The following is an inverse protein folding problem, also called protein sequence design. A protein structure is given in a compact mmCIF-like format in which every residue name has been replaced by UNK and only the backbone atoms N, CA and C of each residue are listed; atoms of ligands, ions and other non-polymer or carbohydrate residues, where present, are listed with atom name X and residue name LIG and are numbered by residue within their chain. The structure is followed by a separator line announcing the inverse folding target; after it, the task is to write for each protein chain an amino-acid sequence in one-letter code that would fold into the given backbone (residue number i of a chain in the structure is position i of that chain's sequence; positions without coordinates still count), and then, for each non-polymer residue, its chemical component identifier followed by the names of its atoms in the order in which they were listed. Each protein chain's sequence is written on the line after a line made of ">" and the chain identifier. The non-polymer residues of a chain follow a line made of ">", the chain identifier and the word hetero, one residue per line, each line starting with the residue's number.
data_IF_197152200446
#
_entry.id   IF_197152200446
#
_cell.length_a   1.000
_cell.length_b   1.000
_cell.length_c   1.000
_cell.angle_alpha   90.00
_cell.angle_beta   90.00
_cell.angle_gamma   90.00
#
_symmetry.space_group_name_H-M   'P 1'
#
loop_
_entity.id
_entity.type
_entity.pdbx_description
1 polymer ?
#
# COMPACT_ATOMS: atom_id res chain seq x y z
N UNK A 1 8.41 18.00 -4.15
CA UNK A 1 7.35 17.09 -5.00
C UNK A 1 8.12 15.74 -4.57
N UNK A 2 7.34 14.66 -4.19
CA UNK A 2 7.74 13.53 -3.73
C UNK A 2 6.73 12.49 -4.86
N UNK A 3 7.81 11.50 -5.48
CA UNK A 3 7.74 10.81 -6.57
C UNK A 3 7.62 9.40 -5.67
N UNK A 4 6.55 8.85 -5.79
CA UNK A 4 6.09 7.44 -5.51
C UNK A 4 6.65 5.90 -6.22
N UNK A 5 7.13 5.02 -6.33
CA UNK A 5 7.14 3.89 -7.36
C UNK A 5 6.60 2.84 -6.67
N UNK A 6 5.92 2.21 -7.60
CA UNK A 6 5.18 0.89 -7.21
C UNK A 6 5.31 0.23 -7.35
N UNK A 7 4.85 -0.99 -6.73
CA UNK A 7 4.98 -2.29 -6.85
C UNK A 7 6.78 -2.93 -6.90
N UNK A 8 7.45 -2.56 -5.92
CA UNK A 8 8.87 -2.59 -6.25
C UNK A 8 9.26 -4.28 -5.40
N UNK A 9 8.36 -4.13 -4.19
CA UNK A 9 8.46 -5.37 -3.24
C UNK A 9 7.84 -6.66 -4.24
N UNK A 10 6.67 -6.24 -4.19
CA UNK A 10 5.11 -7.13 -5.61
C UNK A 10 6.58 -8.45 -5.97
N UNK A 11 7.14 -7.76 -7.23
CA UNK A 11 7.99 -8.52 -8.00
C UNK A 11 9.10 -8.94 -7.71
N UNK A 12 9.24 -9.14 -6.08
CA UNK A 12 10.78 -9.64 -5.97
C UNK A 12 12.15 -8.53 -6.28
N UNK A 13 11.73 -7.37 -6.31
CA UNK A 13 12.46 -6.97 -6.97
C UNK A 13 13.53 -6.13 -6.02
N UNK A 14 13.73 -6.13 -4.73
CA UNK A 14 14.19 -6.00 -3.78
C UNK A 14 15.57 -5.54 -3.69
N UNK A 15 16.13 -4.91 -2.66
CA UNK A 15 17.71 -4.35 -3.62
C UNK A 15 18.14 -5.56 -3.09
N UNK A 16 17.90 -6.59 -2.23
CA UNK A 16 18.91 -7.95 -1.97
C UNK A 16 18.33 -9.34 -2.81
N UNK A 17 16.99 -9.27 -3.97
CA UNK A 17 16.71 -9.86 -4.71
C UNK A 17 17.99 -10.43 -6.04
N UNK A 18 17.92 -11.45 -6.15
CA UNK A 18 18.57 -11.73 -7.45
C UNK A 18 18.55 -11.42 -8.96
N UNK A 19 16.99 -10.78 -8.79
CA UNK A 19 16.62 -10.33 -10.23
C UNK A 19 17.47 -8.75 -9.90
N UNK A 20 17.12 -8.00 -8.53
CA UNK A 20 17.97 -6.39 -8.50
C UNK A 20 19.50 -7.08 -8.86
N UNK A 21 20.25 -7.89 -8.20
CA UNK A 21 21.83 -8.17 -8.25
C UNK A 21 22.00 -8.85 -10.17
N UNK A 22 20.87 -9.18 -11.08
CA UNK A 22 21.09 -9.46 -12.44
C UNK A 22 21.06 -7.62 -13.39
N UNK A 23 20.60 -6.81 -12.56
CA UNK A 23 20.25 -5.69 -13.23
C UNK A 23 21.76 -5.36 -13.93
N UNK A 24 21.69 -3.93 -14.83
CA UNK A 24 22.99 -3.32 -14.96
C UNK A 24 23.15 -1.89 -13.86
N UNK A 25 24.02 -1.69 -14.02
CA UNK A 25 25.00 -0.40 -12.89
C UNK A 25 23.85 0.31 -12.90
N UNK A 26 23.30 1.05 -13.97
CA UNK A 26 22.52 2.49 -14.31
C UNK A 26 21.67 1.89 -13.35
N UNK A 27 20.61 0.62 -13.64
CA UNK A 27 19.10 0.61 -13.01
C UNK A 27 19.68 0.48 -11.43
N UNK A 28 20.65 -0.67 -11.01
CA UNK A 28 20.80 -0.68 -9.92
C UNK A 28 20.99 0.70 -8.78
N UNK A 29 21.55 1.48 -9.37
CA UNK A 29 21.92 2.67 -8.95
C UNK A 29 20.82 3.96 -8.88
N UNK A 30 19.78 3.71 -9.93
CA UNK A 30 18.53 4.19 -9.81
C UNK A 30 17.84 3.75 -8.80
N UNK A 31 17.61 2.31 -8.73
CA UNK A 31 16.47 1.34 -7.48
C UNK A 31 17.27 1.73 -6.13
N UNK A 32 18.66 2.13 -5.84
CA UNK A 32 19.06 2.68 -4.88
C UNK A 32 18.77 4.29 -4.74
N UNK A 33 18.49 4.71 -5.66
CA UNK A 33 17.96 5.94 -5.08
C UNK A 33 16.28 6.34 -4.91
N UNK A 34 15.87 5.28 -5.03
CA UNK A 34 14.66 5.27 -4.68
C UNK A 34 13.91 5.74 -3.38
N UNK A 35 13.03 6.59 -2.64
CA UNK A 35 12.94 7.19 -1.43
C UNK A 35 11.66 7.18 -0.65
N UNK A 36 10.73 6.63 -1.95
CA UNK A 36 9.25 6.46 -1.80
C UNK A 36 9.00 5.26 -2.24
N UNK A 37 8.05 4.45 -1.86
CA UNK A 37 7.59 3.55 -2.48
C UNK A 37 6.12 3.55 -2.08
N UNK A 38 5.22 2.97 -2.69
CA UNK A 38 4.15 2.72 -3.00
C UNK A 38 3.87 0.95 -3.57
N UNK A 39 3.05 0.38 -1.81
CA UNK A 39 3.07 -0.53 -2.16
C UNK A 39 1.02 -1.31 -1.92
N UNK A 40 1.13 -2.26 -2.52
CA UNK A 40 -0.29 -2.90 -2.71
C UNK A 40 -0.65 -4.24 -1.71
N UNK A 41 -1.53 -4.12 -0.47
CA UNK A 41 -1.78 -4.75 0.37
C UNK A 41 -1.75 -6.13 0.21
N UNK A 42 -2.70 -6.30 -1.07
CA UNK A 42 -2.86 -7.43 -1.60
C UNK A 42 -1.65 -8.25 -2.04
N UNK A 43 -0.48 -7.35 -2.13
CA UNK A 43 0.70 -8.48 -2.66
C UNK A 43 1.61 -8.65 -1.79
N UNK A 44 1.59 -7.03 -0.52
CA UNK A 44 2.54 -7.42 0.39
C UNK A 44 2.41 -8.47 1.57
N UNK A 45 0.99 -8.85 1.97
CA UNK A 45 0.40 -9.19 3.57
C UNK A 45 1.23 -10.01 3.53
N UNK A 46 2.10 -10.76 2.86
CA UNK A 46 2.62 -12.18 3.74
C UNK A 46 3.79 -11.84 4.11
N UNK A 47 4.13 -12.16 5.97
CA UNK A 47 5.37 -11.95 6.33
C UNK A 47 6.84 -11.94 6.00
N UNK A 48 7.14 -12.47 4.85
CA UNK A 48 8.46 -12.14 4.40
C UNK A 48 8.28 -11.36 3.36
N UNK A 49 7.29 -10.55 2.90
CA UNK A 49 7.48 -8.73 1.90
C UNK A 49 7.40 -7.61 3.53
N UNK A 50 6.96 -8.15 4.67
CA UNK A 50 6.91 -7.00 5.75
C UNK A 50 8.66 -7.49 6.32
N UNK A 51 8.70 -8.77 6.25
CA UNK A 51 10.76 -8.62 6.88
C UNK A 51 11.01 -8.07 6.02
N UNK A 52 11.03 -8.04 4.53
CA UNK A 52 12.21 -7.19 3.64
C UNK A 52 11.87 -6.00 3.54
N UNK A 53 10.91 -5.18 3.36
CA UNK A 53 10.82 -4.06 4.07
C UNK A 53 11.58 -3.38 4.78
N UNK A 54 11.23 -4.19 6.78
CA UNK A 54 12.37 -4.02 7.76
C UNK A 54 13.44 -4.10 7.42
N UNK A 55 13.84 -5.12 6.60
CA UNK A 55 15.19 -5.18 6.47
C UNK A 55 16.21 -4.46 5.74
N UNK A 56 15.14 -3.90 4.92
CA UNK A 56 15.41 -2.68 3.91
C UNK A 56 15.57 -1.62 4.39
N UNK A 57 14.78 -1.15 5.71
CA UNK A 57 15.17 0.12 6.65
C UNK A 57 13.93 1.78 6.25
N UNK A 58 13.42 0.46 5.03
CA UNK A 58 12.66 1.78 3.75
C UNK A 58 11.12 1.76 4.94
N UNK A 59 9.98 2.69 4.66
CA UNK A 59 8.29 2.87 4.92
C UNK A 59 7.77 3.23 3.46
N UNK A 60 6.73 2.53 2.94
CA UNK A 60 5.92 2.82 2.06
C UNK A 60 4.75 3.31 2.88
N UNK A 61 3.90 3.84 1.14
CA UNK A 61 2.68 4.21 1.06
C UNK A 61 1.61 2.91 0.76
N UNK A 62 1.08 2.63 1.39
CA UNK A 62 0.28 1.30 1.74
C UNK A 62 -1.14 1.36 0.61
N UNK A 63 -1.35 0.95 -0.44
CA UNK A 63 -2.60 0.95 -0.95
C UNK A 63 -3.48 -0.33 -0.78
N UNK A 64 -4.43 -0.14 -0.73
CA UNK A 64 -5.43 -1.46 0.12
C UNK A 64 -5.28 -2.52 -1.03
N UNK A 65 -4.42 -2.22 -2.50
CA UNK A 65 -4.85 -3.19 -3.36
C UNK A 65 -6.41 -3.66 -3.88
N UNK A 66 -7.70 -2.94 -3.66
CA UNK A 66 -8.79 -3.29 -3.96
C UNK A 66 -9.17 -3.86 -5.43
N UNK A 67 -8.43 -2.57 -6.04
CA UNK A 67 -8.96 -2.88 -7.74
C UNK A 67 -7.92 -4.04 -8.37
N UNK A 68 -6.75 -4.00 -8.00
CA UNK A 68 -5.95 -5.70 -7.96
C UNK A 68 -6.71 -6.95 -7.96
N UNK A 69 -7.29 -6.64 -6.85
CA UNK A 69 -8.30 -7.92 -6.24
C UNK A 69 -9.74 -8.00 -7.06
N UNK A 70 -9.97 -6.82 -7.36
CA UNK A 70 -11.10 -6.87 -8.38
C UNK A 70 -11.23 -7.46 -9.15
N UNK A 71 -10.08 -7.38 -9.76
CA UNK A 71 -9.86 -7.92 -11.58
C UNK A 71 -9.14 -9.33 -11.41
N UNK A 72 -8.93 -9.62 -10.23
CA UNK A 72 -8.28 -11.47 -9.77
C UNK A 72 -9.91 -11.64 -9.18
N UNK A 73 -11.31 -11.35 -9.27
CA UNK A 73 -12.35 -12.14 -8.58
C UNK A 73 -11.87 -12.37 -7.12
N UNK A 74 -11.24 -11.55 -6.34
CA UNK A 74 -11.08 -11.79 -5.19
C UNK A 74 -11.03 -10.80 -4.38
N UNK A 75 -11.58 -10.94 -3.01
CA UNK A 75 -12.53 -9.67 -2.65
C UNK A 75 -10.63 -9.45 -1.23
N UNK A 76 -10.72 -8.22 -0.96
CA UNK A 76 -10.20 -7.86 0.76
C UNK A 76 -10.54 -8.02 1.68
N UNK A 77 -10.41 -8.32 2.50
CA UNK A 77 -11.00 -8.71 4.07
C UNK A 77 -10.51 -7.58 4.74
N UNK A 78 -11.60 -6.41 4.65
CA UNK A 78 -11.59 -4.94 5.56
C UNK A 78 -10.72 -5.10 7.36
N UNK A 79 -11.26 -6.32 8.02
CA UNK A 79 -11.07 -6.49 9.24
C UNK A 79 -9.32 -6.93 9.08
N UNK A 80 -8.97 -8.15 8.12
CA UNK A 80 -7.51 -8.20 8.03
C UNK A 80 -6.93 -7.52 7.58
N UNK A 81 -7.32 -6.34 6.86
CA UNK A 81 -6.34 -5.35 6.49
C UNK A 81 -6.09 -4.30 7.50
N UNK A 82 -7.17 -3.73 8.41
CA UNK A 82 -7.09 -3.05 9.32
C UNK A 82 -6.00 -3.79 9.89
N UNK A 83 -6.32 -5.07 10.89
CA UNK A 83 -5.30 -5.83 11.57
C UNK A 83 -3.85 -5.67 10.73
N UNK A 84 -3.92 -5.94 9.52
CA UNK A 84 -1.97 -5.38 8.94
C UNK A 84 -1.69 -4.36 9.34
N UNK A 85 -2.15 -3.25 8.81
CA UNK A 85 -2.22 -2.08 9.24
C UNK A 85 -1.85 -1.66 11.09
N UNK A 86 -2.22 -2.05 11.73
CA UNK A 86 -1.77 -2.06 13.07
C UNK A 86 -0.48 -2.64 13.55
N UNK A 87 -0.41 -4.11 12.98
CA UNK A 87 0.76 -4.85 13.04
C UNK A 87 2.01 -3.89 12.67
N UNK A 88 1.92 -3.55 11.67
CA UNK A 88 2.87 -3.04 11.05
C UNK A 88 3.14 -1.74 10.58
N UNK A 89 2.67 -0.85 11.47
CA UNK A 89 2.43 0.48 11.61
C UNK A 89 4.21 1.04 11.09
N UNK A 90 5.25 0.53 11.66
CA UNK A 90 6.43 0.70 11.85
C UNK A 90 7.30 1.05 10.21
N UNK A 91 6.14 0.35 9.46
CA UNK A 91 6.72 -0.08 7.67
C UNK A 91 5.97 0.95 7.17
N UNK A 92 5.10 1.22 7.49
CA UNK A 92 3.81 2.53 7.01
C UNK A 92 4.06 3.89 7.25
N UNK A 93 4.60 4.64 5.98
CA UNK A 93 4.98 6.48 6.22
C UNK A 93 4.01 7.17 6.81
N UNK A 94 4.28 7.79 7.41
CA UNK A 94 3.48 9.11 8.58
C UNK A 94 3.69 10.27 7.61
N UNK A 95 2.91 10.89 7.00
CA UNK A 95 3.23 12.40 6.51
C UNK A 95 2.34 13.16 7.86
N UNK A 96 2.76 14.52 7.90
CA UNK A 96 2.54 15.40 8.86
C UNK A 96 1.35 14.61 10.00
N UNK A 97 2.06 13.68 10.64
CA UNK A 97 0.97 12.89 11.28
C UNK A 97 -0.44 12.02 11.20
N UNK A 98 -0.44 12.18 9.18
CA UNK A 98 -1.28 11.62 9.27
C UNK A 98 -0.25 10.07 8.35
N UNK A 99 -1.36 8.62 8.67
CA UNK A 99 -0.33 7.58 8.65
C UNK A 99 -1.08 6.97 6.33
N UNK A 100 -0.03 6.95 5.82
CA UNK A 100 -0.05 7.04 4.29
C UNK A 100 -0.58 5.80 4.38
N UNK A 101 -2.15 4.76 4.63
CA UNK A 101 -2.93 3.94 3.79
C UNK A 101 -4.12 4.19 3.61
N UNK A 102 -4.63 3.69 2.49
CA UNK A 102 -5.89 4.15 1.86
C UNK A 102 -6.53 3.37 2.33
N UNK A 103 -7.91 3.73 2.08
CA UNK A 103 -9.32 3.18 2.66
C UNK A 103 -9.09 1.91 1.89
N UNK A 104 -10.10 0.97 2.13
CA UNK A 104 -10.34 0.15 1.00
C UNK A 104 -11.53 0.22 0.08
N UNK A 105 -10.82 0.58 -1.03
CA UNK A 105 -11.88 1.04 -2.24
C UNK A 105 -12.80 0.08 -2.62
N UNK A 106 -14.31 0.84 -2.54
CA UNK A 106 -15.40 -0.42 -3.49
C UNK A 106 -14.96 -0.12 -4.93
N UNK A 107 -14.60 -0.94 -5.65
CA UNK A 107 -14.12 -0.06 -7.13
C UNK A 107 -15.58 -0.28 -7.98
N UNK A 108 -15.69 1.17 -8.58
CA UNK A 108 -16.87 1.39 -9.02
C UNK A 108 -18.15 1.37 -8.17
N UNK A 109 -18.43 1.62 -6.66
CA UNK A 109 -19.69 1.85 -6.50
C UNK A 109 -18.62 2.91 -4.69
N UNK A 110 -18.90 4.08 -4.93
CA UNK A 110 -18.52 4.96 -4.08
C UNK A 110 -19.21 5.03 -2.29
N UNK A 111 -20.41 4.93 -2.01
CA UNK A 111 -20.98 4.14 -0.97
C UNK A 111 -20.29 3.23 -0.37
N UNK A 112 -19.71 2.40 -0.60
CA UNK A 112 -18.66 1.38 -0.19
C UNK A 112 -17.44 1.93 -0.07
N UNK A 113 -16.97 2.52 -0.82
CA UNK A 113 -15.64 3.44 -0.17
C UNK A 113 -16.27 4.07 0.84
N UNK A 114 -17.48 4.97 0.68
CA UNK A 114 -17.84 5.30 2.35
C UNK A 114 -17.85 4.81 3.66
N UNK A 115 -18.69 3.88 2.94
CA UNK A 115 -18.79 2.76 4.28
C UNK A 115 -17.60 2.36 4.87
N UNK A 116 -16.79 1.53 3.48
CA UNK A 116 -15.31 1.04 4.26
C UNK A 116 -14.72 1.94 5.37
N UNK A 117 -14.42 3.20 4.53
CA UNK A 117 -13.56 4.80 5.53
C UNK A 117 -14.40 4.37 7.02
N UNK A 118 -15.59 4.26 7.07
CA UNK A 118 -16.20 4.38 8.39
C UNK A 118 -16.30 3.02 9.55
N UNK A 119 -15.79 1.86 8.36
CA UNK A 119 -15.67 0.67 9.32
C UNK A 119 -14.53 0.52 9.52
N UNK A 120 -13.42 0.98 8.63
CA UNK A 120 -11.66 1.62 9.41
C UNK A 120 -11.53 2.45 10.35
N UNK A 121 -12.33 3.38 10.15
CA UNK A 121 -12.36 4.16 11.66
C UNK A 121 -12.95 3.93 12.95
N UNK A 122 -14.16 2.76 12.76
CA UNK A 122 -14.18 2.09 14.11
C UNK A 122 -13.37 1.19 14.62
N UNK A 123 -12.86 0.48 13.66
CA UNK A 123 -11.41 -0.59 13.72
C UNK A 123 -10.07 0.09 14.27
N UNK A 124 -10.25 1.63 14.74
CA UNK A 124 -8.93 2.34 14.98
C UNK A 124 -8.50 2.76 14.11
N UNK A 125 -8.28 2.59 12.74
CA UNK A 125 -8.11 3.13 11.86
C UNK A 125 -8.20 4.24 11.10
N UNK A 126 -7.16 5.34 10.83
CA UNK A 126 -7.47 6.78 10.51
C UNK A 126 -6.71 6.39 8.88
N UNK A 127 -7.99 6.05 7.82
CA UNK A 127 -6.98 5.82 6.36
C UNK A 127 -7.46 7.27 6.10
N UNK A 128 -6.40 7.47 4.44
CA UNK A 128 -6.57 8.04 3.48
C UNK A 128 -7.73 8.10 2.77
N UNK A 129 -8.96 8.91 2.79
CA UNK A 129 -10.11 9.04 1.93
C UNK A 129 -9.41 8.85 0.18
N UNK A 130 -10.00 7.89 -0.19
CA UNK A 130 -10.35 7.93 -1.73
C UNK A 130 -11.34 8.38 -2.20
N UNK A 131 -11.01 9.73 -3.17
CA UNK A 131 -12.27 10.17 -4.12
C UNK A 131 -12.30 10.24 -5.38
N UNK A 132 -13.32 9.51 -6.01
CA UNK A 132 -13.37 9.62 -7.64
C UNK A 132 -13.89 10.50 -7.94
N UNK A 133 -13.21 11.03 -9.55
CA UNK A 133 -14.06 11.71 -10.40
C UNK A 133 -15.19 12.04 -10.54
N UNK A 134 -16.48 12.31 -10.25
CA UNK A 134 -17.55 12.44 -10.59
C UNK A 134 -18.59 11.65 -8.97
N UNK A 135 -18.24 11.71 -8.36
CA UNK A 135 -18.58 11.05 -7.15
C UNK A 135 -19.64 12.02 -6.58
N UNK A 136 -20.21 11.88 -5.80
CA UNK A 136 -21.17 12.70 -4.87
C UNK A 136 -20.29 13.70 -3.49
N UNK A 137 -19.89 14.55 -3.48
CA UNK A 137 -19.65 15.30 -2.75
C UNK A 137 -19.77 15.27 -1.35
N UNK A 138 -20.93 14.72 -0.87
CA UNK A 138 -21.40 13.84 0.58
C UNK A 138 -20.60 12.71 0.80
N UNK A 139 -19.78 12.29 -0.05
CA UNK A 139 -18.66 11.02 0.69
C UNK A 139 -17.83 11.55 1.05
#
# INVERSE_FOLDING_TARGET
>A
MKLYLAGLYTSNFTLKSQQFMRCDEGEKQARKNVKYFLESYHYIHRQAHVDRIREDGVQVFLDSGAFSAFTKGVEVDLPAYCDYIHRNMDIIEVIDGALCASVLDGIGDPLQTYNNQKAMEKLGVKPLPCFHYGEPEEY
#
